data_IF_628824943407
#
_entry.id   IF_628824943407
#
_cell.length_a   1.000
_cell.length_b   1.000
_cell.length_c   1.000
_cell.angle_alpha   90.00
_cell.angle_beta   90.00
_cell.angle_gamma   90.00
#
_symmetry.space_group_name_H-M   'P 1'
#
loop_
_entity.id
_entity.type
_entity.pdbx_description
1 polymer ?
#
# COMPACT_ATOMS: atom_id res chain seq x y z
N UNK A 1 -45.10 7.95 26.52
CA UNK A 1 -43.52 8.43 25.54
C UNK A 1 -42.39 7.11 25.98
N UNK A 2 -41.88 7.30 25.42
CA UNK A 2 -40.61 6.40 25.81
C UNK A 2 -39.50 7.01 26.31
N UNK A 3 -38.79 6.17 27.44
CA UNK A 3 -37.70 6.77 27.97
C UNK A 3 -36.25 5.88 27.97
N UNK A 4 -35.30 6.82 27.28
CA UNK A 4 -34.10 5.64 27.16
C UNK A 4 -32.95 6.35 28.02
N UNK A 5 -32.05 5.05 28.40
CA UNK A 5 -31.05 5.60 29.36
C UNK A 5 -30.16 5.36 28.81
N UNK A 6 -28.60 5.82 28.94
CA UNK A 6 -27.48 5.08 28.53
C UNK A 6 -26.85 5.03 30.02
N UNK A 7 -26.56 4.26 30.24
CA UNK A 7 -25.50 3.38 31.36
C UNK A 7 -24.33 2.99 30.66
N UNK A 8 -23.19 3.75 31.76
CA UNK A 8 -21.18 3.05 31.43
C UNK A 8 -21.05 3.12 32.97
N UNK A 9 -20.31 1.90 33.02
CA UNK A 9 -19.76 1.72 34.55
C UNK A 9 -20.52 1.83 35.38
N UNK A 10 -22.26 2.09 35.53
CA UNK A 10 -23.33 1.79 36.18
C UNK A 10 -23.54 3.50 36.34
N UNK A 11 -23.08 4.39 35.28
CA UNK A 11 -23.30 5.92 35.77
C UNK A 11 -23.97 5.86 34.80
N UNK A 12 -25.22 6.89 34.95
CA UNK A 12 -26.15 7.42 33.63
C UNK A 12 -25.57 8.30 32.88
N UNK A 13 -25.26 8.46 32.00
CA UNK A 13 -24.62 9.57 30.99
C UNK A 13 -25.85 10.37 30.38
N UNK A 14 -26.55 9.68 29.60
CA UNK A 14 -27.54 10.36 28.84
C UNK A 14 -28.52 10.09 28.95
N UNK A 15 -29.56 10.89 29.24
CA UNK A 15 -31.69 10.12 28.73
C UNK A 15 -31.97 10.70 27.62
N UNK A 16 -33.13 10.39 26.90
CA UNK A 16 -33.78 11.06 26.16
C UNK A 16 -35.07 9.97 25.93
N UNK A 17 -36.16 11.42 26.11
CA UNK A 17 -37.78 10.72 26.09
C UNK A 17 -37.85 11.39 25.15
N UNK A 18 -38.48 10.10 24.29
CA UNK A 18 -39.27 10.03 22.79
C UNK A 18 -40.20 9.18 22.50
N UNK A 19 -40.19 8.63 20.97
CA UNK A 19 -40.79 7.68 20.18
C UNK A 19 -40.01 6.78 20.30
N UNK A 20 -40.73 5.62 20.11
CA UNK A 20 -40.03 3.96 20.51
C UNK A 20 -38.81 3.67 19.95
N UNK A 21 -38.78 4.39 18.20
CA UNK A 21 -38.50 3.78 16.86
C UNK A 21 -36.69 4.88 16.99
N UNK A 22 -37.09 6.30 17.63
CA UNK A 22 -35.82 7.53 17.78
C UNK A 22 -35.49 7.49 18.69
N UNK A 23 -36.40 7.16 19.82
CA UNK A 23 -35.45 7.58 21.60
C UNK A 23 -34.44 7.31 21.42
N UNK A 24 -33.96 5.63 20.92
CA UNK A 24 -32.41 5.16 21.44
C UNK A 24 -31.35 5.62 20.80
N UNK A 25 -31.43 6.58 19.50
CA UNK A 25 -30.55 7.31 18.47
C UNK A 25 -30.09 8.79 19.62
N UNK A 26 -31.35 9.64 19.86
CA UNK A 26 -31.07 10.50 20.09
C UNK A 26 -30.40 10.52 22.00
N UNK A 27 -31.20 8.83 22.51
CA UNK A 27 -30.35 9.03 24.11
C UNK A 27 -28.25 9.19 23.49
N UNK A 28 -28.44 7.81 22.87
CA UNK A 28 -27.23 7.91 22.11
C UNK A 28 -26.27 8.85 21.52
N UNK A 29 -27.05 9.78 20.94
CA UNK A 29 -26.60 11.22 20.44
C UNK A 29 -26.11 12.05 21.60
N UNK A 30 -26.81 12.31 22.35
CA UNK A 30 -26.87 13.18 23.54
C UNK A 30 -25.28 12.29 24.50
N UNK A 31 -25.39 10.75 24.81
CA UNK A 31 -24.43 9.88 25.08
C UNK A 31 -23.11 10.69 24.84
N UNK A 32 -23.08 10.31 24.04
CA UNK A 32 -21.97 10.90 22.64
C UNK A 32 -21.66 12.22 22.67
N UNK A 33 -21.95 13.60 22.51
CA UNK A 33 -21.81 14.71 22.76
C UNK A 33 -21.10 14.96 24.11
N UNK A 34 -21.67 14.33 25.12
CA UNK A 34 -21.39 14.58 26.89
C UNK A 34 -20.32 13.83 26.93
N UNK A 35 -19.41 12.25 26.23
CA UNK A 35 -18.23 11.86 26.63
C UNK A 35 -17.42 12.39 25.45
N UNK A 36 -17.63 13.19 24.51
CA UNK A 36 -16.90 13.89 23.58
C UNK A 36 -16.26 15.20 24.43
N UNK A 37 -16.81 15.72 25.70
CA UNK A 37 -16.16 16.74 26.37
C UNK A 37 -15.33 16.29 27.48
N UNK A 38 -15.47 15.08 27.70
CA UNK A 38 -14.47 14.37 28.85
C UNK A 38 -13.57 13.45 28.78
N UNK A 39 -14.00 12.96 27.62
CA UNK A 39 -12.99 11.21 26.73
C UNK A 39 -12.19 11.93 25.57
N UNK A 40 -10.93 11.38 25.35
CA UNK A 40 -10.18 11.60 24.53
C UNK A 40 -10.76 10.70 23.21
N UNK A 41 -11.00 11.37 21.97
CA UNK A 41 -11.64 10.35 20.61
C UNK A 41 -10.76 9.73 19.55
N UNK A 42 -10.64 8.60 19.71
CA UNK A 42 -10.31 8.24 18.51
C UNK A 42 -11.05 8.48 17.01
N UNK A 43 -10.56 9.31 16.09
CA UNK A 43 -10.88 9.46 14.88
C UNK A 43 -10.41 8.45 13.80
N UNK A 44 -10.98 7.86 12.47
CA UNK A 44 -10.62 7.36 12.09
C UNK A 44 -10.49 8.46 10.62
N UNK A 45 -9.09 8.94 10.23
CA UNK A 45 -8.91 9.76 9.26
C UNK A 45 -8.37 8.75 7.89
N UNK A 46 -9.52 7.94 7.75
CA UNK A 46 -9.54 7.66 5.94
C UNK A 46 -9.62 9.26 5.21
N UNK A 47 -8.35 9.95 5.67
CA UNK A 47 -7.82 10.34 4.13
C UNK A 47 -7.82 8.90 3.30
N UNK A 48 -8.64 8.85 2.85
CA UNK A 48 -8.16 8.45 1.52
C UNK A 48 -7.22 8.49 0.89
N UNK A 49 -5.83 7.77 0.83
CA UNK A 49 -4.74 8.17 0.29
C UNK A 49 -5.03 8.90 -0.71
N UNK A 50 -3.92 10.61 -0.42
CA UNK A 50 -3.57 10.83 -1.45
C UNK A 50 -4.04 10.20 -2.94
N UNK A 51 -4.54 10.52 -3.88
CA UNK A 51 -4.32 10.10 -5.30
C UNK A 51 -3.04 9.09 -5.55
N UNK A 52 -1.70 10.20 -4.89
CA UNK A 52 -0.27 9.92 -5.60
C UNK A 52 0.23 9.03 -4.26
N UNK A 53 -0.40 8.54 -3.65
CA UNK A 53 -0.11 7.31 -2.70
C UNK A 53 -0.97 5.98 -2.97
N UNK A 54 -1.29 5.78 -4.13
CA UNK A 54 -1.35 4.81 -4.45
C UNK A 54 -0.92 3.99 -5.67
N UNK A 55 -0.45 2.65 -5.52
CA UNK A 55 0.27 1.94 -6.14
C UNK A 55 -0.02 1.71 -7.35
N UNK A 56 -0.26 1.81 -9.01
CA UNK A 56 -0.25 1.50 -9.92
C UNK A 56 -0.16 0.24 -10.24
N UNK A 57 -0.56 -0.28 -11.27
CA UNK A 57 0.03 -1.44 -12.55
C UNK A 57 1.23 -0.98 -13.00
N UNK A 58 1.67 -0.21 -13.70
CA UNK A 58 2.24 0.55 -14.78
C UNK A 58 3.49 0.43 -13.77
N UNK A 59 3.59 1.35 -12.30
CA UNK A 59 4.58 1.64 -11.46
C UNK A 59 4.92 0.38 -11.12
N UNK A 60 4.57 -0.72 -10.68
CA UNK A 60 5.18 -1.92 -10.34
C UNK A 60 5.79 -2.97 -11.71
N UNK A 61 5.05 -2.87 -12.77
CA UNK A 61 5.84 -3.15 -14.04
C UNK A 61 7.05 -2.70 -14.33
N UNK A 62 7.11 -1.07 -13.91
CA UNK A 62 8.19 -0.28 -14.77
C UNK A 62 9.51 -0.44 -13.79
N UNK A 63 9.65 -1.34 -12.46
CA UNK A 63 10.74 -1.23 -11.75
C UNK A 63 11.65 -2.69 -12.18
N UNK A 64 11.45 -3.41 -12.94
CA UNK A 64 11.51 -4.65 -13.58
C UNK A 64 12.53 -4.18 -14.60
N UNK A 65 12.29 -3.13 -15.61
CA UNK A 65 12.93 -2.58 -16.63
C UNK A 65 13.87 -1.89 -15.92
N UNK A 66 13.57 -0.61 -15.16
CA UNK A 66 15.05 -0.26 -14.42
C UNK A 66 16.18 -1.02 -13.82
N UNK A 67 15.75 -2.37 -12.72
CA UNK A 67 16.49 -2.90 -12.61
C UNK A 67 17.49 -4.16 -13.55
N UNK A 68 16.84 -3.77 -14.90
CA UNK A 68 17.68 -4.62 -15.44
C UNK A 68 18.42 -3.95 -16.40
N UNK A 69 18.51 -2.57 -16.43
CA UNK A 69 19.13 -1.27 -17.15
C UNK A 69 20.48 -1.59 -16.18
N UNK A 70 20.22 -1.52 -14.77
CA UNK A 70 21.41 -1.51 -13.58
C UNK A 70 22.16 -2.86 -13.58
N UNK A 71 21.97 -4.01 -14.11
CA UNK A 71 22.90 -5.23 -14.49
C UNK A 71 23.85 -4.87 -15.37
N UNK A 72 24.89 -4.66 -14.93
CA UNK A 72 26.61 -4.91 -15.74
C UNK A 72 26.47 -6.19 -16.07
N UNK A 73 26.93 -6.80 -16.84
CA UNK A 73 27.34 -8.43 -17.30
C UNK A 73 28.45 -7.99 -16.17
N UNK A 74 28.93 -9.03 -15.33
CA UNK A 74 29.87 -9.42 -14.35
C UNK A 74 31.36 -10.05 -15.14
N UNK A 75 32.29 -9.37 -14.41
CA UNK A 75 33.61 -10.06 -15.30
C UNK A 75 33.58 -11.51 -15.22
N UNK A 76 33.24 -12.62 -14.22
CA UNK A 76 32.74 -13.98 -14.75
C UNK A 76 32.07 -14.28 -15.55
N UNK A 77 31.28 -13.80 -16.75
CA UNK A 77 31.24 -14.12 -17.79
C UNK A 77 32.09 -14.19 -18.56
N UNK A 78 31.71 -15.32 -19.61
CA UNK A 78 32.67 -15.90 -20.23
C UNK A 78 32.84 -14.90 -21.78
N UNK A 79 31.55 -14.54 -21.65
CA UNK A 79 31.48 -13.24 -22.93
C UNK A 79 32.41 -12.09 -22.70
N UNK A 80 32.87 -11.51 -21.13
CA UNK A 80 33.03 -10.89 -20.84
C UNK A 80 34.72 -10.52 -20.82
N UNK A 81 35.21 -11.79 -20.29
CA UNK A 81 36.37 -12.55 -20.37
C UNK A 81 37.07 -13.01 -21.63
N UNK A 82 36.19 -13.03 -22.93
CA UNK A 82 36.56 -12.95 -24.21
C UNK A 82 36.65 -11.53 -24.91
N UNK A 83 35.84 -10.63 -24.61
CA UNK A 83 36.05 -9.72 -24.66
C UNK A 83 37.01 -8.75 -24.34
N UNK A 84 37.63 -8.97 -23.10
CA UNK A 84 38.67 -8.37 -22.47
C UNK A 84 39.81 -9.01 -23.22
N UNK A 85 39.83 -10.34 -22.67
CA UNK A 85 41.22 -11.19 -23.94
C UNK A 85 41.21 -10.46 -24.95
N UNK A 86 40.32 -9.99 -25.57
CA UNK A 86 40.18 -8.86 -27.10
C UNK A 86 40.56 -7.68 -26.92
N UNK A 87 40.99 -7.11 -25.89
CA UNK A 87 41.12 -5.73 -25.80
C UNK A 87 40.17 -4.70 -25.49
N UNK A 88 39.42 -5.31 -24.94
CA UNK A 88 37.85 -4.69 -24.47
C UNK A 88 38.13 -4.21 -23.07
N UNK A 89 38.05 -2.87 -22.54
CA UNK A 89 38.18 -2.29 -21.53
C UNK A 89 36.70 -1.89 -21.03
N UNK A 90 36.11 -2.21 -21.83
CA UNK A 90 34.25 -1.48 -21.22
C UNK A 90 34.21 -0.05 -21.93
N UNK A 91 32.91 0.03 -22.03
CA UNK A 91 31.90 0.84 -22.76
C UNK A 91 31.60 0.54 -24.05
N UNK A 92 31.39 1.37 -24.89
CA UNK A 92 30.83 0.67 -26.33
C UNK A 92 31.97 0.41 -26.92
N UNK A 93 31.33 -0.82 -27.91
CA UNK A 93 32.23 -2.26 -28.47
C UNK A 93 32.76 -1.16 -30.28
N UNK A 94 33.87 -1.25 -30.15
CA UNK A 94 34.56 -0.64 -31.88
C UNK A 94 35.57 -0.21 -30.94
N UNK A 95 36.57 0.53 -32.40
CA UNK A 95 37.75 1.44 -32.20
C UNK A 95 37.90 2.03 -31.36
N UNK A 96 37.13 2.81 -31.57
CA UNK A 96 36.58 4.22 -30.25
C UNK A 96 36.12 4.31 -29.11
N UNK A 97 35.49 3.05 -29.12
CA UNK A 97 34.56 2.80 -28.08
C UNK A 97 33.17 3.35 -28.89
N UNK A 98 33.27 3.29 -29.83
CA UNK A 98 31.84 4.34 -30.55
C UNK A 98 30.12 3.23 -30.94
N UNK A 99 30.67 2.46 -30.60
CA UNK A 99 29.37 1.36 -30.02
C UNK A 99 28.48 1.62 -28.98
N UNK A 100 27.01 0.90 -29.18
CA UNK A 100 26.02 0.88 -28.38
C UNK A 100 27.06 0.65 -26.93
N UNK A 101 27.00 1.57 -25.64
CA UNK A 101 27.42 1.70 -24.44
C UNK A 101 26.02 0.96 -23.64
N UNK A 102 25.11 1.85 -23.94
CA UNK A 102 24.19 1.32 -22.77
C UNK A 102 23.14 0.23 -23.62
N UNK A 103 22.70 -0.55 -22.71
CA UNK A 103 22.00 -1.85 -23.36
C UNK A 103 20.55 -1.51 -24.06
N UNK A 104 20.23 -2.14 -25.14
CA UNK A 104 19.64 -1.40 -26.13
C UNK A 104 17.84 -1.75 -25.41
N UNK A 105 17.31 -0.94 -25.35
CA UNK A 105 15.98 -0.79 -24.84
C UNK A 105 14.81 -1.32 -25.98
N UNK A 106 14.35 -1.87 -24.98
CA UNK A 106 12.82 -2.62 -25.94
C UNK A 106 11.91 -1.96 -26.46
N UNK A 107 11.71 -1.47 -27.83
CA UNK A 107 11.08 -0.30 -27.74
C UNK A 107 9.29 -1.09 -28.17
N UNK A 108 8.62 -0.48 -27.24
CA UNK A 108 6.82 -1.10 -27.12
C UNK A 108 6.51 -1.42 -28.92
N UNK A 109 6.61 -2.40 -29.12
CA UNK A 109 5.91 -2.36 -30.50
C UNK A 109 4.22 -2.64 -30.42
N UNK A 110 3.70 -1.43 -31.31
CA UNK A 110 2.41 -1.73 -30.73
C UNK A 110 1.10 -2.33 -32.24
N UNK A 111 2.49 -3.28 -32.96
CA UNK A 111 1.78 -3.85 -33.79
C UNK A 111 2.20 -5.32 -33.60
N UNK A 112 1.36 -6.53 -34.75
CA UNK A 112 1.53 -7.75 -34.35
C UNK A 112 2.02 -8.33 -35.29
N UNK A 113 3.39 -7.83 -35.59
CA UNK A 113 4.90 -8.23 -36.34
C UNK A 113 6.21 -8.67 -35.32
N UNK A 114 6.06 -9.88 -34.81
CA UNK A 114 7.59 -10.74 -34.32
C UNK A 114 7.99 -9.89 -33.19
N UNK A 115 8.80 -10.84 -32.32
CA UNK A 115 9.04 -12.22 -31.87
C UNK A 115 9.00 -12.65 -31.06
N UNK A 116 7.90 -13.45 -31.16
CA UNK A 116 7.81 -14.71 -30.15
C UNK A 116 7.49 -14.56 -28.68
N UNK A 117 7.33 -13.21 -28.24
CA UNK A 117 6.36 -12.54 -26.62
C UNK A 117 4.98 -12.86 -26.65
N UNK A 118 4.69 -14.03 -26.08
CA UNK A 118 3.18 -13.92 -25.88
C UNK A 118 2.97 -12.87 -25.19
N UNK A 119 1.64 -11.89 -25.69
CA UNK A 119 1.43 -10.71 -25.50
C UNK A 119 0.43 -10.92 -23.76
N UNK A 120 -0.28 -11.68 -23.58
CA UNK A 120 -0.86 -12.53 -22.22
C UNK A 120 1.08 -11.72 -21.32
N UNK A 121 1.78 -12.41 -21.37
CA UNK A 121 2.42 -12.09 -21.02
C UNK A 121 3.27 -10.94 -20.15
N UNK A 122 3.73 -10.18 -21.10
CA UNK A 122 3.93 -8.18 -20.93
C UNK A 122 2.49 -7.81 -20.19
N UNK A 123 1.70 -8.17 -20.31
CA UNK A 123 0.42 -7.72 -19.38
C UNK A 123 0.28 -8.15 -17.93
N UNK A 124 1.27 -9.19 -17.24
CA UNK A 124 1.42 -9.84 -16.46
C UNK A 124 1.74 -8.82 -15.40
N UNK A 125 1.53 -8.53 -14.33
CA UNK A 125 3.16 -8.07 -13.24
C UNK A 125 3.68 -9.14 -12.89
N UNK A 126 5.01 -9.43 -13.01
CA UNK A 126 5.64 -10.21 -12.03
C UNK A 126 5.76 -10.42 -10.75
N UNK A 127 5.45 -11.45 -10.46
CA UNK A 127 5.47 -11.75 -8.75
C UNK A 127 6.70 -11.12 -8.02
N UNK A 128 7.89 -11.06 -8.82
CA UNK A 128 9.44 -10.13 -7.92
C UNK A 128 9.24 -8.81 -7.77
N UNK A 129 8.44 -8.12 -8.95
CA UNK A 129 8.53 -6.75 -8.39
C UNK A 129 7.26 -6.03 -7.20
N UNK A 130 6.75 -7.25 -7.25
CA UNK A 130 5.23 -7.54 -6.19
C UNK A 130 6.00 -7.46 -5.12
N UNK A 131 6.82 -8.81 -4.61
CA UNK A 131 7.55 -8.97 -4.05
C UNK A 131 8.96 -7.97 -3.49
N UNK A 132 9.26 -7.23 -4.00
CA UNK A 132 10.34 -6.44 -4.05
C UNK A 132 9.38 -4.92 -3.14
N UNK A 133 8.33 -4.55 -3.81
CA UNK A 133 7.56 -3.33 -2.85
C UNK A 133 7.40 -4.05 -1.35
N UNK A 134 6.77 -5.20 -1.42
CA UNK A 134 6.04 -5.92 -0.14
C UNK A 134 7.48 -5.99 0.98
N UNK A 135 8.80 -6.31 0.19
CA UNK A 135 9.66 -6.32 0.91
C UNK A 135 10.29 -4.79 1.60
N UNK A 136 10.63 -4.17 0.62
CA UNK A 136 10.74 -2.64 0.90
C UNK A 136 10.15 -2.08 1.98
N UNK A 137 8.86 -2.51 1.82
CA UNK A 137 7.74 -1.78 2.88
C UNK A 137 7.66 -2.24 4.42
N UNK A 138 8.11 -3.65 4.25
CA UNK A 138 8.07 -4.47 5.96
C UNK A 138 9.34 -4.52 6.41
N UNK A 139 10.71 -3.98 5.29
CA UNK A 139 11.72 -3.45 6.01
C UNK A 139 11.72 -1.88 6.29
N UNK A 140 10.78 -0.73 5.41
CA UNK A 140 10.61 0.54 6.20
C UNK A 140 10.09 0.96 7.71
N UNK A 141 10.54 1.98 8.41
CA UNK A 141 9.96 2.17 9.34
C UNK A 141 8.32 2.54 9.00
N UNK A 142 7.76 3.12 7.54
CA UNK A 142 6.40 3.67 7.35
C UNK A 142 5.18 3.11 8.31
N UNK A 143 4.88 3.95 9.22
CA UNK A 143 3.26 3.96 9.90
C UNK A 143 2.17 3.95 8.85
N UNK A 144 1.88 4.08 7.70
CA UNK A 144 1.35 4.21 6.29
C UNK A 144 1.06 3.27 5.77
N UNK A 145 -0.10 3.13 5.53
CA UNK A 145 -0.64 1.67 5.06
C UNK A 145 -0.24 1.82 3.31
N UNK A 146 0.36 0.43 2.69
CA UNK A 146 0.45 0.72 1.60
C UNK A 146 -0.80 0.21 0.74
N UNK A 147 -1.29 1.30 -0.16
CA UNK A 147 -2.74 0.65 -1.20
C UNK A 147 -2.50 1.15 -2.29
N UNK A 148 -2.86 -0.41 -2.81
CA UNK A 148 -2.72 -0.85 -4.55
C UNK A 148 -4.15 -0.17 -5.49
N UNK A 149 -3.84 -0.02 -6.21
CA UNK A 149 -4.73 0.43 -7.53
C UNK A 149 -5.99 -0.28 -8.22
N UNK A 150 -7.21 0.04 -8.11
CA UNK A 150 -8.29 -1.16 -8.71
C UNK A 150 -8.21 -1.74 -9.90
N UNK A 151 -7.10 -1.52 -10.62
CA UNK A 151 -7.10 -1.82 -12.30
C UNK A 151 -6.38 -3.48 -11.98
N UNK A 152 -6.10 -4.02 -11.09
CA UNK A 152 -5.20 -5.46 -10.50
C UNK A 152 -6.30 -6.15 -10.69
N UNK A 153 -6.09 -7.16 -11.64
CA UNK A 153 -6.36 -8.43 -11.42
C UNK A 153 -7.15 -9.53 -10.28
N UNK A 154 -7.81 -10.39 -10.42
CA UNK A 154 -8.16 -10.71 -9.24
C UNK A 154 -6.67 -12.05 -9.14
N UNK A 155 -6.05 -12.32 -9.69
CA UNK A 155 -4.58 -13.28 -9.48
C UNK A 155 -3.40 -12.28 -9.46
N UNK A 156 -3.23 -11.32 -9.45
CA UNK A 156 -2.25 -10.53 -9.00
C UNK A 156 -2.72 -9.75 -7.18
N UNK A 157 -3.83 -9.63 -7.36
CA UNK A 157 -4.57 -9.57 -5.64
C UNK A 157 -3.79 -10.23 -4.82
N UNK A 158 -4.45 -11.77 -5.18
CA UNK A 158 -3.89 -13.00 -4.80
C UNK A 158 -2.50 -13.31 -4.36
N UNK A 159 -1.82 -12.66 -5.65
CA UNK A 159 -0.51 -12.60 -5.42
C UNK A 159 0.14 -11.50 -4.44
N UNK A 160 0.01 -10.74 -4.06
CA UNK A 160 -0.27 -9.50 -3.42
C UNK A 160 -0.22 -10.07 -1.84
N UNK A 161 -1.71 -10.55 -1.81
CA UNK A 161 -1.98 -11.30 -0.57
C UNK A 161 -1.15 -12.32 0.54
N UNK A 162 -0.66 -13.48 -1.10
CA UNK A 162 0.38 -14.42 -0.49
C UNK A 162 1.50 -13.90 -0.18
N UNK A 163 1.66 -12.76 -0.73
CA UNK A 163 3.42 -11.84 -0.48
C UNK A 163 2.91 -11.09 0.60
N UNK A 164 2.30 -10.87 1.07
CA UNK A 164 1.89 -9.59 2.16
C UNK A 164 2.16 -10.72 3.29
N UNK A 165 1.45 -11.57 3.43
CA UNK A 165 1.20 -13.15 4.30
C UNK A 165 2.66 -13.80 5.08
N UNK A 166 3.66 -14.07 3.77
CA UNK A 166 5.25 -14.25 3.89
C UNK A 166 6.30 -13.06 4.58
N UNK A 167 5.91 -12.09 4.55
CA UNK A 167 6.28 -10.71 5.03
C UNK A 167 5.72 -10.58 6.47
N UNK A 168 4.58 -11.23 7.19
CA UNK A 168 4.14 -10.97 8.25
C UNK A 168 3.55 -9.61 8.45
N UNK A 169 2.90 -9.42 7.12
CA UNK A 169 2.07 -8.48 6.92
C UNK A 169 0.41 -8.59 6.78
N UNK A 170 -0.37 -7.26 7.38
CA UNK A 170 -2.07 -7.45 6.62
C UNK A 170 -2.53 -7.14 5.55
N UNK A 171 -3.42 -7.68 5.12
CA UNK A 171 -4.10 -7.22 3.62
C UNK A 171 -5.06 -7.40 3.40
N UNK A 172 -5.55 -6.43 2.84
CA UNK A 172 -7.46 -6.12 2.87
C UNK A 172 -7.72 -6.15 0.99
N UNK A 173 -8.82 -6.19 1.01
CA UNK A 173 -9.51 -5.74 -0.18
C UNK A 173 -10.66 -5.10 0.29
N UNK A 174 -11.14 -3.56 0.11
CA UNK A 174 -11.90 -3.01 0.58
C UNK A 174 -12.78 -2.86 -0.93
N UNK A 175 -14.14 -1.75 -1.05
CA UNK A 175 -15.08 -1.55 -2.24
C UNK A 175 -15.26 -3.06 -2.71
N UNK A 176 -16.26 -2.19 -3.92
CA UNK A 176 -17.17 -3.34 -4.25
C UNK A 176 -16.75 -3.21 -5.82
N UNK A 177 -16.88 -4.66 -6.60
CA UNK A 177 -16.87 -4.00 -8.36
C UNK A 177 -15.64 -3.42 -8.54
N UNK A 178 -15.82 -2.59 -9.35
CA UNK A 178 -14.66 -1.32 -10.10
C UNK A 178 -14.14 -0.52 -9.16
N UNK A 179 -14.75 -0.51 -8.03
CA UNK A 179 -14.07 0.53 -7.05
C UNK A 179 -13.24 -0.22 -5.87
N UNK A 180 -13.20 -1.45 -6.05
CA UNK A 180 -12.44 -2.71 -5.11
C UNK A 180 -11.09 -2.04 -5.20
N UNK A 181 -10.00 -1.52 -4.43
CA UNK A 181 -9.05 -1.42 -4.22
C UNK A 181 -8.33 -2.37 -2.63
N UNK A 182 -6.96 -2.66 -2.78
CA UNK A 182 -6.51 -3.41 -2.09
C UNK A 182 -4.86 -3.02 -1.29
N UNK A 183 -5.21 -3.07 0.05
CA UNK A 183 -4.75 -2.44 0.88
C UNK A 183 -3.47 -3.25 2.36
N UNK A 184 -2.52 -2.85 1.93
CA UNK A 184 -1.23 -4.02 2.63
C UNK A 184 -0.85 -3.34 3.91
N UNK A 185 -0.68 -3.48 5.36
CA UNK A 185 -0.32 -2.46 6.30
C UNK A 185 -0.16 -3.51 7.16
N UNK A 186 0.71 -3.06 8.47
CA UNK A 186 1.50 -3.81 9.40
C UNK A 186 0.11 -4.46 10.77
N UNK A 187 0.48 -5.66 10.78
CA UNK A 187 -0.13 -6.02 11.99
C UNK A 187 0.67 -5.75 13.61
N UNK A 188 -0.54 -4.51 13.71
CA UNK A 188 -0.45 -4.30 15.43
C UNK A 188 -1.40 -4.35 16.03
N UNK A 189 -1.07 -4.73 17.06
CA UNK A 189 -2.15 -5.05 18.50
C UNK A 189 -2.52 -3.65 18.71
N UNK A 190 -3.93 -4.14 19.26
CA UNK A 190 -4.94 -2.53 19.56
C UNK A 190 -4.04 -1.27 20.92
N UNK A 191 -3.49 -2.35 22.02
CA UNK A 191 -2.65 -1.67 22.78
C UNK A 191 -1.64 -1.08 22.40
N UNK A 192 -0.94 -1.09 21.42
CA UNK A 192 0.59 -1.20 20.66
C UNK A 192 0.39 0.43 20.09
N UNK A 193 -1.17 0.52 19.63
CA UNK A 193 -1.87 1.33 18.59
C UNK A 193 -2.46 2.67 19.60
N UNK A 194 -3.04 1.93 20.40
CA UNK A 194 -3.40 2.76 21.49
C UNK A 194 -2.06 4.19 22.35
N UNK A 195 -1.35 3.02 22.41
CA UNK A 195 -0.10 3.31 22.90
C UNK A 195 0.81 4.90 22.37
N UNK A 196 1.12 4.49 21.21
CA UNK A 196 1.56 5.20 20.42
C UNK A 196 0.31 6.33 19.98
N UNK A 197 -0.75 6.49 19.90
CA UNK A 197 -1.75 7.45 19.83
C UNK A 197 -1.38 8.39 21.05
N UNK A 198 -0.83 7.95 21.96
CA UNK A 198 -1.25 8.77 23.14
C UNK A 198 0.03 9.77 23.13
N UNK A 199 1.06 8.73 22.71
CA UNK A 199 2.47 9.40 22.62
C UNK A 199 2.65 10.39 21.08
N UNK A 200 2.20 9.96 20.12
CA UNK A 200 2.29 11.25 19.16
C UNK A 200 1.11 11.77 18.32
N UNK A 201 0.02 11.21 18.79
CA UNK A 201 -1.28 11.95 18.48
C UNK A 201 -2.37 11.70 17.54
N UNK A 202 -0.98 10.85 16.17
CA UNK A 202 -1.78 10.03 15.37
C UNK A 202 -0.78 8.82 14.77
N UNK A 203 -1.65 8.25 14.44
CA UNK A 203 -0.90 6.88 13.96
C UNK A 203 -1.68 6.13 12.34
N UNK A 204 -1.01 6.50 11.53
CA UNK A 204 -1.31 6.25 10.06
C UNK A 204 -2.79 7.19 9.94
N UNK A 205 -3.91 6.16 9.83
CA UNK A 205 -5.44 6.85 9.21
C UNK A 205 -6.03 7.02 10.81
N UNK A 206 -5.42 6.74 12.19
CA UNK A 206 -5.85 7.20 13.19
C UNK A 206 -5.49 8.62 13.54
N UNK A 207 -6.83 9.16 14.63
CA UNK A 207 -6.03 10.61 15.08
C UNK A 207 -6.63 10.30 16.49
N UNK A 208 -5.98 10.98 17.59
CA UNK A 208 -6.31 11.02 19.13
C UNK A 208 -6.54 12.36 19.22
N UNK A 209 -8.38 12.63 18.93
CA UNK A 209 -8.91 14.04 19.48
C UNK A 209 -9.11 14.26 20.77
N UNK A 210 -8.23 15.23 21.58
CA UNK A 210 -8.44 15.53 22.91
C UNK A 210 -9.67 16.27 23.63
N UNK A 211 -10.20 16.57 24.14
CA UNK A 211 -11.76 16.94 24.68
C UNK A 211 -11.70 18.30 24.36
N UNK A 212 -12.24 18.88 23.39
CA UNK A 212 -12.41 20.35 23.31
C UNK A 212 -12.88 21.00 24.93
N UNK A 213 -12.01 21.72 25.78
CA UNK A 213 -11.80 22.51 26.56
C UNK A 213 -12.77 23.38 26.53
N UNK A 214 -13.56 24.01 27.06
CA UNK A 214 -14.53 24.98 27.31
C UNK A 214 -13.34 26.51 27.74
#
# INVERSE_FOLDING_TARGET
RWKCKVILESEVIAEAVGVKKTVKYEAAGEAVKTLKKTQPTVINNLKKGAIEDVISRNEIQGRSAEEAYKQQIKEDNIGNQLLRKMGWTGGGLGKSGEGIREPISVKEQHKREGLGLDVERVNKIAKRDIEQIIRNYARSESHTDLTFSTELTNDERKQIHQIAQKYGLKSKSHGVGHDRYLVVGRKRRKEDLLDQLKQEGQVGHYELVMPQAN
#
